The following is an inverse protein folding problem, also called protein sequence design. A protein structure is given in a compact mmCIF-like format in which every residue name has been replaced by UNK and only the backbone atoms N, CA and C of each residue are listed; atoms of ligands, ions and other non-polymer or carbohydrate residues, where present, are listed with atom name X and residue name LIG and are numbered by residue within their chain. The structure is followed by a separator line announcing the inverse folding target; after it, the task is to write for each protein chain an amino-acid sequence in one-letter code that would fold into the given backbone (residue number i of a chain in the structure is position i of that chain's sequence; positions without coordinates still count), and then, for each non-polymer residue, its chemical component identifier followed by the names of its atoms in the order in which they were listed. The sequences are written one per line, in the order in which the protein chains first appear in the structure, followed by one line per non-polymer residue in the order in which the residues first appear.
data_IF_265981411064
#
_entry.id   IF_265981411064
#
_cell.length_a   1.000
_cell.length_b   1.000
_cell.length_c   1.000
_cell.angle_alpha   90.00
_cell.angle_beta   90.00
_cell.angle_gamma   90.00
#
_symmetry.space_group_name_H-M   'P 1'
#
loop_
_entity.id
_entity.type
_entity.pdbx_description
1 polymer ?
#
# COMPACT_ATOMS: atom_id res chain seq x y z
N UNK A 1 24.29 -14.36 -1.61
CA UNK A 1 24.22 -12.98 -1.15
C UNK A 1 23.68 -12.13 -2.23
N UNK A 2 22.44 -12.08 -2.46
CA UNK A 2 20.86 -11.15 -3.01
C UNK A 2 21.56 -9.80 -2.65
N UNK A 3 22.09 -9.19 -3.25
CA UNK A 3 22.41 -7.41 -3.13
C UNK A 3 20.80 -6.96 -2.81
N UNK A 4 21.09 -5.56 -2.08
CA UNK A 4 19.77 -5.01 -1.84
C UNK A 4 19.34 -4.36 -3.40
N UNK A 5 18.32 -3.79 -3.84
CA UNK A 5 18.03 -3.51 -5.27
C UNK A 5 18.27 -1.77 -4.93
N UNK A 6 18.52 -1.38 -6.06
CA UNK A 6 19.11 0.35 -6.23
C UNK A 6 17.23 1.09 -5.05
N UNK A 7 16.24 0.63 -5.69
CA UNK A 7 14.74 0.79 -4.91
C UNK A 7 14.76 0.71 -3.45
N UNK A 8 15.85 -0.53 -2.80
CA UNK A 8 15.46 -0.94 -1.70
C UNK A 8 15.86 0.01 -0.84
N UNK A 9 17.38 0.48 -1.03
CA UNK A 9 18.22 1.43 -0.38
C UNK A 9 17.83 2.70 -0.32
N UNK A 10 17.42 3.37 -1.52
CA UNK A 10 16.69 4.41 -1.54
C UNK A 10 15.11 4.58 -0.85
N UNK A 11 14.54 3.26 -0.38
CA UNK A 11 13.60 3.44 0.24
C UNK A 11 14.02 3.08 1.76
N UNK A 12 14.73 2.84 1.91
CA UNK A 12 15.37 2.90 3.53
C UNK A 12 16.44 3.70 3.60
N UNK A 13 16.94 4.64 2.62
CA UNK A 13 17.22 6.34 3.24
C UNK A 13 16.13 7.22 3.62
N UNK A 14 15.10 7.13 2.59
CA UNK A 14 13.74 7.66 2.36
C UNK A 14 13.05 7.37 3.73
N UNK A 15 12.81 6.69 4.56
CA UNK A 15 11.90 6.37 5.66
C UNK A 15 12.16 4.90 6.24
N UNK A 16 12.77 5.02 8.00
CA UNK A 16 12.87 4.22 8.65
C UNK A 16 12.10 3.13 8.54
N UNK A 17 11.55 1.50 8.84
CA UNK A 17 10.96 0.36 9.52
C UNK A 17 10.12 1.28 10.62
N UNK A 18 10.79 2.12 11.45
CA UNK A 18 9.95 2.60 12.59
C UNK A 18 8.76 4.05 11.93
N UNK A 19 9.24 4.89 11.38
CA UNK A 19 9.17 5.90 10.60
C UNK A 19 7.63 5.26 10.17
N UNK A 20 7.42 4.58 8.92
CA UNK A 20 6.89 3.83 8.33
C UNK A 20 5.56 3.04 8.57
N UNK A 21 6.17 2.21 10.01
CA UNK A 21 5.06 1.79 10.83
C UNK A 21 4.07 2.95 11.93
N UNK A 22 4.81 4.64 12.38
CA UNK A 22 4.30 4.98 12.67
C UNK A 22 2.69 5.88 11.98
N UNK A 23 3.83 6.00 10.29
CA UNK A 23 2.54 6.40 9.01
C UNK A 23 1.41 5.64 9.21
N UNK A 24 1.42 4.06 9.02
CA UNK A 24 0.59 2.95 9.02
C UNK A 24 -0.32 2.88 10.51
N UNK A 25 0.14 3.30 11.47
CA UNK A 25 -0.93 3.19 12.68
C UNK A 25 -1.67 4.61 12.36
N UNK A 26 -1.18 6.00 12.01
CA UNK A 26 -1.43 7.34 12.35
C UNK A 26 -3.06 6.97 11.55
N UNK A 27 -2.44 6.54 9.46
CA UNK A 27 -3.62 6.31 9.11
C UNK A 27 -4.55 5.29 9.25
N UNK A 28 -4.38 4.01 10.33
CA UNK A 28 -5.59 3.86 10.27
C UNK A 28 -6.41 3.83 12.05
N UNK A 29 -5.59 4.88 12.79
CA UNK A 29 -6.55 5.68 13.95
C UNK A 29 -7.63 6.70 12.84
N UNK A 30 -6.79 7.31 12.22
CA UNK A 30 -7.70 8.16 11.31
C UNK A 30 -8.93 7.70 10.79
N UNK A 31 -8.79 6.60 9.98
CA UNK A 31 -9.93 5.29 9.82
C UNK A 31 -10.93 5.22 10.77
N UNK A 32 -10.82 5.26 11.88
CA UNK A 32 -11.43 4.85 12.76
C UNK A 32 -11.21 2.97 13.32
N UNK A 33 -10.05 2.52 12.69
CA UNK A 33 -9.81 1.39 13.29
C UNK A 33 -9.43 0.90 14.70
N UNK A 34 -8.84 1.60 15.36
CA UNK A 34 -9.02 1.32 17.02
C UNK A 34 -10.55 1.16 17.48
N UNK A 35 -11.38 1.45 17.00
CA UNK A 35 -13.18 0.97 17.17
C UNK A 35 -13.42 -0.34 16.72
N UNK A 36 -12.58 -0.78 15.45
CA UNK A 36 -12.92 -2.08 15.19
C UNK A 36 -12.70 -3.35 16.19
N UNK A 37 -13.24 -4.78 15.61
CA UNK A 37 -13.66 -5.55 16.83
C UNK A 37 -11.79 -6.47 16.39
N UNK A 38 -11.02 -6.64 17.73
CA UNK A 38 -9.65 -7.00 17.39
C UNK A 38 -9.45 -8.74 17.48
N UNK A 39 -10.80 -9.37 16.99
CA UNK A 39 -10.44 -10.45 16.60
C UNK A 39 -10.73 -10.93 14.78
N UNK A 40 -11.33 -9.37 14.11
CA UNK A 40 -10.86 -9.47 12.78
C UNK A 40 -9.64 -10.07 11.84
N UNK A 41 -9.82 -10.91 11.15
CA UNK A 41 -8.90 -11.57 10.10
C UNK A 41 -8.48 -10.35 9.24
N UNK A 42 -7.48 -9.70 9.06
CA UNK A 42 -6.70 -8.73 8.45
C UNK A 42 -5.72 -9.11 7.55
N UNK A 43 -5.92 -9.23 6.31
CA UNK A 43 -5.12 -9.52 4.65
C UNK A 43 -4.46 -7.74 4.60
N UNK A 44 -3.22 -7.93 4.61
CA UNK A 44 -2.25 -6.52 4.16
C UNK A 44 -2.15 -7.28 2.65
N UNK A 45 -1.98 -6.67 1.71
CA UNK A 45 -1.64 -7.11 0.30
C UNK A 45 -0.45 -5.86 -0.33
N UNK A 46 0.12 -6.47 -0.62
CA UNK A 46 1.46 -5.90 -1.05
C UNK A 46 2.76 -5.52 0.35
N UNK A 47 2.28 -6.73 1.34
CA UNK A 47 2.94 -6.08 2.19
C UNK A 47 4.40 -6.28 2.45
N UNK A 48 5.12 -6.38 1.71
CA UNK A 48 6.97 -5.72 1.34
C UNK A 48 7.20 -6.18 3.09
N UNK A 49 8.29 -5.25 4.08
CA UNK A 49 9.24 -5.92 4.95
C UNK A 49 7.81 -6.04 6.28
N UNK A 50 6.65 -6.14 5.99
CA UNK A 50 5.69 -6.35 7.34
C UNK A 50 5.51 -5.37 8.02
N UNK A 51 5.98 -4.15 7.77
CA UNK A 51 5.48 -2.76 8.41
C UNK A 51 4.02 -2.26 8.82
N UNK A 52 3.38 -2.51 8.03
CA UNK A 52 2.04 -2.52 8.16
C UNK A 52 1.30 -4.01 9.01
N UNK A 53 1.99 -4.73 8.87
CA UNK A 53 1.15 -6.18 9.85
C UNK A 53 1.73 -5.74 11.38
N UNK A 54 2.78 -5.13 11.71
CA UNK A 54 3.60 -4.49 12.52
C UNK A 54 2.20 -3.50 13.14
N UNK A 55 1.75 -2.34 12.38
CA UNK A 55 0.85 -1.72 12.69
C UNK A 55 0.02 -1.90 13.04
N UNK A 56 -0.78 -3.09 12.34
CA UNK A 56 -2.20 -3.75 12.85
C UNK A 56 -2.08 -4.26 14.45
N UNK A 57 -0.89 -4.83 14.70
CA UNK A 57 -0.69 -5.49 15.73
C UNK A 57 -0.43 -5.28 16.61
N UNK A 58 -0.25 -3.82 16.74
CA UNK A 58 0.22 -2.43 17.56
C UNK A 58 -1.54 -2.29 18.29
N UNK A 59 -1.87 -2.23 16.95
CA UNK A 59 -3.33 -1.37 17.54
C UNK A 59 -4.25 -2.36 18.22
N UNK A 60 -3.49 -4.02 18.41
CA UNK A 60 -4.31 -4.82 19.33
C UNK A 60 -4.99 -6.08 18.09
N UNK A 61 -4.71 -6.01 16.70
CA UNK A 61 -5.40 -6.98 15.85
C UNK A 61 -4.52 -8.36 16.14
N UNK A 62 -4.86 -9.36 16.34
CA UNK A 62 -4.63 -10.72 16.76
C UNK A 62 -4.27 -11.50 15.16
N UNK A 63 -4.92 -11.59 14.26
CA UNK A 63 -5.25 -12.23 13.21
C UNK A 63 -4.73 -11.62 11.68
N UNK A 64 -3.37 -10.89 11.82
CA UNK A 64 -2.88 -10.59 10.33
C UNK A 64 -2.18 -11.50 9.64
N UNK A 65 -2.11 -11.10 8.43
CA UNK A 65 -1.72 -11.66 7.70
C UNK A 65 -1.08 -10.73 6.62
N UNK A 66 0.19 -10.96 6.08
CA UNK A 66 0.50 -10.49 4.39
C UNK A 66 0.58 -11.84 3.34
N UNK A 67 0.33 -10.68 2.04
CA UNK A 67 0.97 -11.07 1.12
C UNK A 67 1.95 -10.10 0.32
N UNK A 68 3.14 -11.03 -0.43
CA UNK A 68 3.98 -9.89 -1.03
C UNK A 68 4.26 -11.26 -2.24
N UNK A 69 4.61 -10.51 -3.64
CA UNK A 69 4.75 -10.93 -4.73
C UNK A 69 6.74 -11.49 -4.57
N UNK A 70 7.31 -10.24 -3.50
CA UNK A 70 8.65 -10.38 -3.27
C UNK A 70 9.05 -11.36 -2.41
N UNK A 71 10.18 -12.48 -2.52
CA UNK A 71 10.43 -13.28 -1.41
C UNK A 71 11.54 -13.51 -0.66
N UNK A 72 12.58 -12.04 -1.47
CA UNK A 72 13.30 -11.45 -1.12
C UNK A 72 12.50 -10.27 0.41
N UNK A 73 11.78 -9.65 0.29
CA UNK A 73 10.92 -9.40 0.96
C UNK A 73 10.34 -9.91 1.95
N UNK A 74 9.48 -10.71 1.47
CA UNK A 74 9.11 -11.48 2.58
C UNK A 74 10.06 -12.62 3.93
N UNK A 75 11.17 -12.95 3.23
CA UNK A 75 12.85 -13.31 4.13
C UNK A 75 12.84 -12.40 5.06
N UNK A 76 12.60 -11.23 4.36
CA UNK A 76 13.31 -10.34 5.49
C UNK A 76 12.20 -9.24 6.15
N UNK A 77 11.12 -9.73 6.40
CA UNK A 77 9.86 -9.37 7.02
C UNK A 77 10.18 -9.91 8.84
N UNK A 78 10.03 -8.58 9.67
CA UNK A 78 9.94 -8.48 10.73
C UNK A 78 8.50 -9.40 11.02
N UNK A 79 7.65 -9.87 10.33
CA UNK A 79 6.47 -10.75 10.31
C UNK A 79 6.65 -12.28 9.42
N UNK A 80 7.77 -12.14 9.25
CA UNK A 80 8.10 -13.52 8.43
C UNK A 80 7.07 -14.81 8.28
N UNK A 81 7.00 -14.98 9.08
CA UNK A 81 5.69 -16.23 9.98
C UNK A 81 4.60 -15.90 9.49
N UNK A 82 4.21 -14.51 9.21
CA UNK A 82 2.74 -14.08 8.86
C UNK A 82 2.09 -13.54 7.49
N UNK A 83 3.49 -13.53 6.17
CA UNK A 83 3.40 -13.47 5.30
C UNK A 83 3.93 -14.62 3.91
N UNK A 84 2.91 -14.27 3.20
CA UNK A 84 3.14 -15.77 2.35
C UNK A 84 3.85 -14.87 1.29
N UNK A 85 4.05 -15.35 0.39
CA UNK A 85 4.72 -15.35 -1.11
C UNK A 85 3.24 -15.70 -2.17
N UNK A 86 3.24 -14.49 -2.72
CA UNK A 86 2.27 -14.49 -3.80
C UNK A 86 1.74 -13.55 -4.63
N UNK A 87 0.52 -12.98 -5.48
CA UNK A 87 0.67 -12.49 -6.34
C UNK A 87 -0.42 -12.22 -5.80
N UNK A 88 -0.78 -10.46 -5.75
CA UNK A 88 -1.89 -9.35 -5.83
C UNK A 88 -3.34 -9.76 -6.93
N UNK A 89 -2.90 -9.85 -8.01
CA UNK A 89 -3.86 -10.54 -8.72
C UNK A 89 -4.85 -12.20 -8.68
N UNK A 90 -4.06 -12.76 -8.12
CA UNK A 90 -4.28 -14.25 -7.59
C UNK A 90 -3.41 -14.45 -6.25
N UNK A 91 -4.56 -13.87 -5.28
CA UNK A 91 -4.58 -14.25 -3.84
C UNK A 91 -4.31 -15.40 -2.98
N UNK A 92 -3.08 -16.00 -2.35
CA UNK A 92 -3.55 -17.68 -1.80
C UNK A 92 -4.53 -17.12 -0.97
N UNK A 93 -5.29 -16.92 -0.65
CA UNK A 93 -6.31 -16.54 0.16
C UNK A 93 -7.98 -17.29 0.11
N UNK A 94 -8.70 -17.65 0.72
CA UNK A 94 -9.70 -18.39 0.60
C UNK A 94 -11.01 -17.40 0.41
N UNK A 95 -11.48 -17.29 -0.52
CA UNK A 95 -13.09 -16.49 -0.68
C UNK A 95 -13.58 -15.83 0.66
N UNK A 96 -13.90 -14.86 0.74
CA UNK A 96 -15.15 -14.81 1.82
C UNK A 96 -13.95 -15.05 3.24
N UNK A 97 -12.99 -14.94 3.69
CA UNK A 97 -12.61 -15.33 4.71
C UNK A 97 -11.37 -13.85 5.45
N UNK A 98 -11.51 -13.03 5.31
CA UNK A 98 -10.94 -11.34 5.83
C UNK A 98 -12.02 -10.61 6.07
N UNK A 99 -11.95 -9.97 7.44
CA UNK A 99 -13.24 -9.21 7.50
C UNK A 99 -12.28 -7.75 7.26
N UNK A 100 -11.20 -7.55 7.16
CA UNK A 100 -10.23 -6.48 6.15
C UNK A 100 -9.31 -7.03 5.37
N UNK A 101 -9.27 -6.30 4.42
CA UNK A 101 -8.25 -6.27 3.47
C UNK A 101 -8.03 -5.17 2.88
N UNK A 102 -6.36 -4.71 3.33
CA UNK A 102 -5.57 -3.18 3.37
C UNK A 102 -4.39 -3.48 1.95
N UNK A 103 -4.41 -2.31 1.42
CA UNK A 103 -3.37 -2.08 0.10
C UNK A 103 -3.14 -0.68 0.99
N UNK A 104 -1.60 -0.32 1.53
CA UNK A 104 -0.90 0.75 1.51
C UNK A 104 0.36 0.88 0.44
N UNK A 105 0.23 1.78 -0.97
CA UNK A 105 1.14 1.99 -1.56
C UNK A 105 2.24 0.75 -2.34
N UNK A 106 0.98 -0.11 -3.14
CA UNK A 106 1.19 -1.71 -3.62
C UNK A 106 0.55 -1.54 -4.55
N UNK A 107 -0.67 -1.24 -5.35
CA UNK A 107 -1.37 -1.13 -6.53
C UNK A 107 -1.09 -0.29 -7.80
N UNK A 108 0.28 0.59 -7.48
CA UNK A 108 0.37 1.87 -7.91
C UNK A 108 2.12 1.21 -8.93
N UNK A 109 1.94 -0.07 -8.40
CA UNK A 109 3.58 -0.91 -9.08
C UNK A 109 3.17 -1.92 -10.20
N UNK A 110 1.66 -1.94 -9.99
CA UNK A 110 1.08 -3.31 -11.32
C UNK A 110 1.40 -2.48 -12.70
N UNK A 111 1.28 -3.23 -12.78
CA UNK A 111 2.09 -2.84 -14.86
C UNK A 111 1.03 -2.38 -15.77
N UNK A 112 -0.37 -2.43 -15.63
CA UNK A 112 -1.49 -2.40 -16.15
C UNK A 112 -3.13 -1.69 -15.43
N UNK A 113 -3.72 -1.20 -16.24
CA UNK A 113 -5.09 -1.05 -15.20
C UNK A 113 -5.62 -2.35 -15.17
N UNK A 114 -5.65 -2.96 -15.95
CA UNK A 114 -5.96 -4.97 -15.82
C UNK A 114 -5.88 -5.28 -14.41
N UNK A 115 -4.18 -5.35 -14.64
CA UNK A 115 -3.72 -6.21 -13.44
C UNK A 115 -4.24 -5.14 -11.72
N UNK A 116 -4.74 -3.76 -12.31
CA UNK A 116 -5.01 -3.45 -10.45
C UNK A 116 -6.51 -3.94 -10.65
N UNK A 117 -6.97 -4.15 -11.97
CA UNK A 117 -8.88 -4.43 -11.68
C UNK A 117 -8.62 -5.59 -10.92
N UNK A 118 -7.89 -6.82 -11.80
CA UNK A 118 -7.51 -8.09 -11.27
C UNK A 118 -7.14 -8.14 -9.56
N UNK A 119 -6.08 -7.43 -9.51
CA UNK A 119 -6.01 -7.56 -7.81
C UNK A 119 -7.15 -6.82 -7.32
N UNK A 120 -7.79 -5.74 -7.14
CA UNK A 120 -9.57 -5.15 -7.08
C UNK A 120 -10.16 -6.48 -6.66
N UNK A 121 -10.48 -7.36 -7.72
CA UNK A 121 -11.59 -8.54 -7.53
C UNK A 121 -10.87 -9.72 -6.79
N UNK A 122 -9.30 -9.48 -6.49
CA UNK A 122 -9.24 -10.56 -5.28
C UNK A 122 -9.19 -10.56 -4.09
N UNK A 123 -9.09 -8.42 -3.98
CA UNK A 123 -9.38 -8.08 -2.44
C UNK A 123 -10.81 -8.33 -2.08
N UNK A 124 -11.85 -8.15 -3.31
CA UNK A 124 -13.12 -8.37 -3.07
C UNK A 124 -13.72 -9.65 -3.11
N UNK A 125 -13.03 -10.75 -3.28
CA UNK A 125 -13.03 -12.30 -3.17
C UNK A 125 -12.85 -12.46 -2.18
N UNK A 126 -11.82 -11.91 -1.36
CA UNK A 126 -11.06 -12.73 -0.07
C UNK A 126 -12.06 -12.05 1.15
N UNK A 127 -12.69 -10.79 0.55
CA UNK A 127 -13.65 -10.32 1.92
C UNK A 127 -14.68 -11.10 2.28
N UNK A 128 -15.08 -11.10 3.24
CA UNK A 128 -16.70 -11.47 3.70
C UNK A 128 -17.19 -10.54 4.08
N UNK A 129 -18.69 -11.01 3.40
CA UNK A 129 -19.85 -9.68 2.88
C UNK A 129 -20.07 -8.71 3.59
N UNK A 130 -19.43 -8.59 4.95
CA UNK A 130 -19.41 -7.70 5.75
C UNK A 130 -18.00 -6.42 5.94
N UNK A 131 -16.85 -7.38 5.00
CA UNK A 131 -15.93 -7.09 5.33
C UNK A 131 -15.74 -5.63 4.56
N UNK A 132 -14.26 -5.29 4.94
CA UNK A 132 -13.66 -3.87 4.59
C UNK A 132 -12.40 -4.02 4.27
N UNK A 133 -12.28 -2.56 2.94
CA UNK A 133 -11.24 -2.54 2.05
C UNK A 133 -10.74 -1.26 2.61
N UNK A 134 -9.63 -1.30 2.45
CA UNK A 134 -8.69 0.13 3.02
C UNK A 134 -7.52 0.04 1.73
N UNK A 135 -7.71 0.95 1.05
CA UNK A 135 -6.78 1.79 0.24
C UNK A 135 -6.25 2.56 -0.08
N UNK A 136 -4.59 2.81 0.13
CA UNK A 136 -4.07 4.03 0.08
C UNK A 136 -2.93 3.97 -0.63
N UNK A 137 -3.08 4.86 -1.46
CA UNK A 137 -2.23 4.99 -2.67
C UNK A 137 -1.44 6.18 -3.08
N UNK A 138 -0.61 6.61 -3.59
CA UNK A 138 -0.23 8.03 -4.57
C UNK A 138 -1.28 8.57 -4.89
N UNK A 139 -1.66 9.60 -5.27
CA UNK A 139 -2.48 10.22 -5.74
C UNK A 139 -2.45 11.73 -6.56
N UNK A 140 -1.98 11.98 -7.46
CA UNK A 140 -1.86 13.10 -8.51
C UNK A 140 -2.53 14.34 -7.48
N UNK A 141 -2.10 15.26 -7.49
CA UNK A 141 -2.65 16.48 -6.18
C UNK A 141 -1.26 17.80 -6.53
N UNK A 142 -2.10 18.92 -6.46
CA UNK A 142 -0.82 20.33 -6.85
C UNK A 142 0.28 20.02 -6.13
N UNK A 143 -0.21 19.59 -4.74
CA UNK A 143 0.77 19.03 -3.45
C UNK A 143 1.74 18.13 -3.93
N UNK A 144 1.46 17.00 -4.44
CA UNK A 144 2.53 16.07 -4.90
C UNK A 144 3.40 16.50 -6.41
N UNK A 145 2.71 17.10 -7.17
CA UNK A 145 3.08 17.88 -8.28
C UNK A 145 4.32 18.99 -7.65
N UNK A 146 4.37 19.84 -6.46
CA UNK A 146 5.16 20.64 -5.95
C UNK A 146 6.30 19.95 -5.07
N UNK A 147 5.93 18.58 -4.79
CA UNK A 147 7.10 17.80 -4.09
C UNK A 147 8.13 17.55 -5.00
N UNK A 148 7.43 16.59 -6.64
CA UNK A 148 8.26 16.15 -7.44
C UNK A 148 9.22 17.43 -8.02
N UNK A 149 8.19 18.49 -8.18
CA UNK A 149 9.24 19.64 -9.06
C UNK A 149 10.81 20.34 -7.84
N UNK A 150 10.43 19.64 -6.40
CA UNK A 150 11.55 20.51 -5.53
C UNK A 150 12.21 19.19 -5.22
N UNK A 151 12.26 17.80 -5.94
CA UNK A 151 12.77 16.28 -5.66
C UNK A 151 13.63 16.24 -7.58
N UNK A 152 13.15 17.10 -8.42
CA UNK A 152 13.89 16.78 -9.58
C UNK A 152 15.04 18.62 -9.46
N UNK A 153 14.78 18.96 -8.67
CA UNK A 153 15.56 19.74 -8.24
C UNK A 153 16.92 19.20 -8.20
N UNK A 154 18.33 19.65 -9.05
CA UNK A 154 18.85 18.75 -8.44
C UNK A 154 20.07 19.54 -6.77
N UNK A 155 20.35 20.72 -6.66
CA UNK A 155 20.35 21.30 -5.59
C UNK A 155 18.93 21.08 -4.43
N UNK A 156 18.39 21.32 -4.41
CA UNK A 156 17.16 20.44 -3.39
C UNK A 156 17.41 18.90 -3.14
N UNK A 157 18.37 17.74 -4.11
CA UNK A 157 18.86 16.94 -3.92
C UNK A 157 19.74 16.58 -3.13
N UNK A 158 20.51 16.98 -3.65
CA UNK A 158 21.87 17.53 -2.69
C UNK A 158 21.57 18.17 -1.45
N UNK A 159 20.52 19.09 -1.17
CA UNK A 159 20.53 19.62 0.60
C UNK A 159 19.95 18.80 0.87
N UNK A 160 19.16 17.81 0.46
CA UNK A 160 18.06 17.03 1.54
C UNK A 160 18.25 15.45 0.52
N UNK A 161 18.89 14.48 1.61
CA UNK A 161 19.26 13.44 1.40
C UNK A 161 17.74 12.06 1.34
N UNK A 162 16.33 13.04 1.73
CA UNK A 162 15.23 12.23 1.89
C UNK A 162 14.72 12.45 0.19
N UNK A 163 14.70 13.66 -0.01
CA UNK A 163 14.50 14.14 -1.35
C UNK A 163 15.32 13.82 -2.66
N UNK A 164 16.22 13.07 -2.45
CA UNK A 164 17.73 12.61 -2.87
C UNK A 164 16.87 11.01 -3.63
N UNK A 165 16.29 10.51 -2.09
CA UNK A 165 16.12 8.94 -1.56
C UNK A 165 14.66 9.00 -2.37
N UNK A 166 13.86 9.97 -2.33
CA UNK A 166 12.03 9.91 -3.15
C UNK A 166 12.47 10.06 -4.51
N UNK A 167 13.76 10.72 -5.42
CA UNK A 167 13.39 10.44 -6.69
C UNK A 167 14.45 9.19 -6.93
N UNK A 168 14.74 8.90 -5.92
CA UNK A 168 15.65 7.42 -6.30
C UNK A 168 14.71 6.44 -6.51
N UNK A 169 13.56 6.73 -5.57
CA UNK A 169 12.91 5.86 -5.72
C UNK A 169 11.50 5.62 -6.98
N UNK A 170 11.47 6.87 -7.04
CA UNK A 170 10.55 7.49 -8.28
C UNK A 170 10.82 7.03 -9.44
N UNK A 171 12.34 7.06 -9.61
CA UNK A 171 12.94 6.99 -11.02
C UNK A 171 12.83 5.59 -11.22
N UNK A 172 13.13 4.42 -10.34
CA UNK A 172 13.38 3.50 -10.38
C UNK A 172 11.77 2.85 -10.82
N UNK A 173 10.64 3.70 -10.24
CA UNK A 173 9.61 2.89 -10.61
C UNK A 173 8.85 3.77 -11.77
N UNK A 174 9.17 4.90 -12.09
CA UNK A 174 8.89 5.93 -12.79
C UNK A 174 7.49 5.50 -13.88
N UNK A 175 7.92 4.20 -15.01
CA UNK A 175 6.85 3.60 -15.69
C UNK A 175 5.18 3.25 -14.91
N UNK A 176 5.47 2.59 -14.39
CA UNK A 176 3.86 1.90 -13.67
C UNK A 176 3.84 3.65 -12.80
N UNK A 177 4.19 4.15 -11.36
CA UNK A 177 4.11 4.97 -11.05
C UNK A 177 3.81 6.26 -11.44
N UNK A 178 3.96 6.54 -12.96
CA UNK A 178 3.48 7.77 -13.69
C UNK A 178 2.24 7.14 -14.49
N UNK A 179 2.16 5.96 -14.73
CA UNK A 179 0.88 5.34 -15.74
C UNK A 179 -0.31 5.51 -14.64
N UNK A 180 0.20 5.24 -13.50
CA UNK A 180 -0.63 4.97 -12.33
C UNK A 180 -1.31 6.79 -12.10
N UNK A 181 -0.82 7.37 -11.97
CA UNK A 181 -0.99 9.11 -11.85
C UNK A 181 -1.74 9.17 -13.38
N UNK A 182 -1.43 8.85 -14.19
CA UNK A 182 -2.21 9.90 -15.20
C UNK A 182 -3.63 9.30 -15.34
N UNK A 183 -4.18 8.04 -14.86
CA UNK A 183 -5.26 7.54 -14.78
C UNK A 183 -6.29 7.65 -13.53
N UNK A 184 -6.35 8.47 -13.05
CA UNK A 184 -6.93 9.00 -11.38
C UNK A 184 -8.77 8.29 -11.83
N UNK A 185 -9.21 8.85 -12.75
CA UNK A 185 -10.55 8.59 -13.25
C UNK A 185 -10.69 7.17 -13.20
N UNK A 186 -10.17 6.41 -14.20
CA UNK A 186 -9.90 4.79 -14.10
C UNK A 186 -9.95 4.47 -13.32
N UNK A 187 -8.68 4.45 -12.43
CA UNK A 187 -8.72 3.63 -11.74
C UNK A 187 -9.56 4.05 -10.48
N UNK A 188 -10.23 5.10 -10.31
CA UNK A 188 -11.38 5.00 -9.11
C UNK A 188 -12.57 4.55 -9.40
N UNK A 189 -12.98 4.49 -10.80
CA UNK A 189 -14.05 3.84 -11.38
C UNK A 189 -14.14 2.50 -11.12
N UNK A 190 -12.49 1.74 -11.52
CA UNK A 190 -12.21 0.75 -10.70
C UNK A 190 -12.53 0.55 -9.05
N UNK A 191 -12.25 1.01 -8.77
CA UNK A 191 -12.04 0.93 -7.23
C UNK A 191 -13.75 1.00 -7.10
N UNK A 192 -14.29 1.55 -7.09
CA UNK A 192 -15.88 1.86 -6.60
C UNK A 192 -16.95 0.68 -7.84
N UNK A 193 -16.40 0.70 -8.55
CA UNK A 193 -16.80 -0.53 -9.24
C UNK A 193 -16.62 -2.26 -8.40
N UNK A 194 -15.86 -2.64 -8.14
CA UNK A 194 -15.73 -3.43 -6.81
C UNK A 194 -16.15 -3.02 -5.56
N UNK A 195 -16.20 -1.87 -4.64
CA UNK A 195 -16.66 -1.43 -3.76
C UNK A 195 -17.16 -0.38 -3.82
N UNK A 196 -18.05 -0.54 -2.36
CA UNK A 196 -19.11 0.60 -2.29
C UNK A 196 -18.34 1.30 -1.21
N UNK A 197 -18.28 2.99 -1.75
CA UNK A 197 -17.86 3.92 -0.75
C UNK A 197 -17.91 4.27 0.25
N UNK A 198 -17.14 3.65 1.88
CA UNK A 198 -17.82 4.68 3.07
C UNK A 198 -17.13 5.78 3.24
N UNK A 199 -15.66 6.10 2.65
CA UNK A 199 -14.82 6.96 3.16
C UNK A 199 -13.79 7.28 1.59
N UNK A 200 -13.87 8.60 0.80
CA UNK A 200 -12.74 8.88 0.21
C UNK A 200 -12.65 10.00 0.50
N UNK A 201 -11.08 10.38 0.73
CA UNK A 201 -9.99 11.85 0.85
C UNK A 201 -8.79 11.52 -0.09
N UNK A 202 -8.67 12.26 -1.09
CA UNK A 202 -7.62 12.74 -1.64
C UNK A 202 -7.09 14.20 -1.32
N UNK A 203 -5.79 14.17 -0.44
CA UNK A 203 -4.99 15.17 -0.01
C UNK A 203 -3.65 14.83 0.05
N UNK A 204 -2.72 15.68 -0.32
CA UNK A 204 -1.30 15.47 0.53
C UNK A 204 -0.76 14.53 -0.45
N UNK A 205 -1.00 14.64 -1.90
CA UNK A 205 -0.07 13.37 -2.47
C UNK A 205 -1.00 11.92 -2.39
N UNK A 206 -1.98 11.36 -1.63
CA UNK A 206 -2.48 10.70 -1.42
C UNK A 206 -3.82 10.15 -1.44
N UNK A 207 -4.39 9.42 -2.15
CA UNK A 207 -5.83 9.00 -1.80
C UNK A 207 -6.19 7.77 -0.84
N UNK A 208 -6.65 8.08 -0.12
CA UNK A 208 -7.09 7.02 0.96
C UNK A 208 -8.73 6.57 1.07
N UNK A 209 -9.10 5.55 0.36
CA UNK A 209 -10.54 4.84 0.56
C UNK A 209 -10.61 4.00 1.43
N UNK A 210 -12.09 3.76 2.03
CA UNK A 210 -12.70 2.93 2.86
C UNK A 210 -14.23 2.37 2.07
N UNK A 211 -14.29 1.17 2.11
CA UNK A 211 -15.50 0.80 1.31
C UNK A 211 -15.56 -0.63 2.14
N UNK A 212 -16.57 -1.39 1.55
CA UNK A 212 -16.94 -2.42 1.63
C UNK A 212 -17.01 -3.16 0.58
N UNK A 213 -17.22 -4.60 -0.23
CA UNK A 213 -17.92 -5.78 -1.15
C UNK A 213 -18.80 -5.41 -1.27
N UNK A 214 -19.14 -5.10 -2.71
CA UNK A 214 -20.34 -4.96 -3.50
C UNK A 214 -21.07 -5.93 -3.64
#
# INVERSE_FOLDING_TARGET
MTGTTAWEDAYQRFETPAEERRKFIHRLRRLGVPRWNRNSTVLEVCSGRGNALLAWQTLGFLHVVGVDLSPALVERSACRERVLVGDARRLPIRTSSQDVAAVQGGLHHLDSLDDVRAALQEMRRVLAPHGRVIIIEPWKTPFLRGVHAVAEHPIMRALSPRLDAFAAMTDEERPTYEAWLARPDAILQAITGEFETLLIRRRLGKLVFLGRPR
#
